data_IF_632819848097
#
_entry.id   IF_632819848097
#
_cell.length_a   1.000
_cell.length_b   1.000
_cell.length_c   1.000
_cell.angle_alpha   90.00
_cell.angle_beta   90.00
_cell.angle_gamma   90.00
#
_symmetry.space_group_name_H-M   'P 1'
#
loop_
_entity.id
_entity.type
_entity.pdbx_description
1 polymer ?
#
# COMPACT_ATOMS: atom_id res chain seq x y z
N UNK A 1 1.97 -42.11 9.00
CA UNK A 1 0.76 -42.75 10.01
C UNK A 1 -0.42 -41.67 9.17
N UNK A 2 -1.48 -42.30 9.02
CA UNK A 2 -3.20 -42.17 8.97
C UNK A 2 -3.29 -40.93 10.07
N UNK A 3 -3.32 -39.52 9.65
CA UNK A 3 -4.12 -38.69 11.02
C UNK A 3 -5.39 -38.87 10.43
N UNK A 4 -6.52 -39.58 11.43
CA UNK A 4 -7.35 -39.66 11.62
C UNK A 4 -8.52 -37.82 11.08
N UNK A 5 -8.83 -37.91 10.33
CA UNK A 5 -9.33 -36.33 10.21
C UNK A 5 -10.76 -36.02 10.86
N UNK A 6 -10.77 -35.21 11.49
CA UNK A 6 -12.03 -35.05 12.97
C UNK A 6 -12.65 -33.72 13.14
N UNK A 7 -13.79 -33.33 12.56
CA UNK A 7 -14.27 -32.55 12.90
C UNK A 7 -15.92 -32.49 13.85
N UNK A 8 -15.72 -32.07 15.40
CA UNK A 8 -16.22 -31.73 16.53
C UNK A 8 -16.62 -30.73 16.63
N UNK A 9 -18.26 -30.49 17.02
CA UNK A 9 -18.71 -29.56 17.31
C UNK A 9 -19.14 -29.29 18.68
N UNK A 10 -19.22 -28.69 19.73
CA UNK A 10 -19.44 -28.08 21.09
C UNK A 10 -19.70 -27.20 21.81
N UNK A 11 -20.34 -26.63 22.18
CA UNK A 11 -21.53 -25.73 23.25
C UNK A 11 -20.51 -25.60 24.32
N UNK A 12 -19.64 -24.11 24.41
CA UNK A 12 -18.73 -23.81 25.46
C UNK A 12 -19.21 -22.52 26.01
N UNK A 13 -19.32 -22.44 27.57
CA UNK A 13 -19.70 -20.71 28.30
C UNK A 13 -19.18 -20.19 28.13
N UNK A 14 -19.51 -18.69 27.59
CA UNK A 14 -18.31 -17.84 27.90
C UNK A 14 -17.12 -17.58 29.17
N UNK A 15 -17.47 -18.34 30.22
CA UNK A 15 -16.88 -18.62 31.55
C UNK A 15 -15.68 -19.18 30.86
N UNK A 16 -15.77 -20.30 30.73
CA UNK A 16 -15.00 -21.22 29.77
C UNK A 16 -13.57 -20.58 28.70
N UNK A 17 -14.40 -19.91 28.29
CA UNK A 17 -13.74 -19.33 27.01
C UNK A 17 -12.59 -17.69 27.43
N UNK A 18 -13.28 -17.45 28.78
CA UNK A 18 -12.52 -17.00 29.38
C UNK A 18 -11.29 -17.38 30.31
N UNK A 19 -11.67 -18.42 30.95
CA UNK A 19 -10.59 -19.78 31.66
C UNK A 19 -9.79 -19.66 30.70
N UNK A 20 -9.89 -20.34 29.12
CA UNK A 20 -9.31 -21.26 29.02
C UNK A 20 -8.43 -20.42 27.72
N UNK A 21 -8.28 -18.68 27.89
CA UNK A 21 -7.78 -17.51 27.45
C UNK A 21 -6.26 -17.51 26.14
N UNK A 22 -5.40 -18.20 27.39
CA UNK A 22 -4.05 -18.34 27.16
C UNK A 22 -3.56 -19.31 25.94
N UNK A 23 -4.85 -20.30 25.74
CA UNK A 23 -4.35 -20.98 25.09
C UNK A 23 -5.08 -21.37 23.33
N UNK A 24 -5.59 -19.54 23.37
CA UNK A 24 -5.94 -19.47 21.39
C UNK A 24 -5.28 -18.86 21.32
N UNK A 25 -4.42 -19.41 19.82
CA UNK A 25 -3.34 -18.84 19.14
C UNK A 25 -4.42 -18.01 17.88
N UNK A 26 -3.72 -16.65 17.04
CA UNK A 26 -4.07 -16.12 16.31
C UNK A 26 -2.88 -16.96 14.78
N UNK A 27 -3.56 -17.40 14.09
CA UNK A 27 -2.30 -17.69 12.83
C UNK A 27 -2.71 -16.77 11.97
N UNK A 28 -1.59 -15.64 12.36
CA UNK A 28 -1.70 -14.73 11.41
C UNK A 28 -1.18 -14.62 9.81
N UNK A 29 -1.03 -16.35 9.30
CA UNK A 29 -0.62 -16.66 7.92
C UNK A 29 -2.09 -16.21 6.83
N UNK A 30 -3.28 -16.33 7.50
CA UNK A 30 -4.64 -16.42 6.93
C UNK A 30 -5.55 -15.09 7.39
N UNK A 31 -5.49 -15.10 8.62
CA UNK A 31 -6.54 -14.31 9.01
C UNK A 31 -6.54 -12.78 9.55
N UNK A 32 -7.27 -12.36 9.32
CA UNK A 32 -7.79 -10.80 9.86
C UNK A 32 -7.15 -9.85 10.53
N UNK A 33 -6.53 -8.82 10.19
CA UNK A 33 -6.33 -8.01 11.61
C UNK A 33 -7.46 -7.47 12.04
N UNK A 34 -7.39 -6.56 13.57
CA UNK A 34 -8.28 -6.25 13.88
C UNK A 34 -9.61 -5.69 13.35
N UNK A 35 -10.55 -5.79 12.48
CA UNK A 35 -11.39 -4.83 11.80
C UNK A 35 -12.67 -4.66 12.35
N UNK A 36 -12.91 -4.91 13.54
CA UNK A 36 -14.29 -4.84 14.57
C UNK A 36 -14.51 -3.29 14.73
N UNK A 37 -15.21 -2.04 14.44
CA UNK A 37 -15.10 -0.89 15.13
C UNK A 37 -15.95 -1.70 16.39
N UNK A 38 -15.67 -0.35 17.65
CA UNK A 38 -16.42 -0.60 18.91
C UNK A 38 -17.59 -0.60 19.09
N UNK A 39 -18.86 -0.25 18.25
CA UNK A 39 -19.99 -0.50 17.44
C UNK A 39 -20.26 -1.68 16.90
N UNK A 40 -19.61 -2.63 16.51
CA UNK A 40 -19.80 -3.98 16.31
C UNK A 40 -19.83 -4.97 17.60
N UNK A 41 -18.72 -4.64 18.14
CA UNK A 41 -18.22 -5.45 19.27
C UNK A 41 -19.48 -5.04 20.58
N UNK A 42 -19.88 -4.24 20.87
CA UNK A 42 -21.19 -3.61 21.22
C UNK A 42 -22.59 -4.47 20.62
N UNK A 43 -22.92 -4.43 19.41
CA UNK A 43 -23.65 -4.75 18.57
C UNK A 43 -23.64 -6.96 19.37
N UNK A 44 -22.64 -7.16 19.03
CA UNK A 44 -22.44 -8.61 19.13
C UNK A 44 -22.63 -8.60 21.00
N UNK A 45 -22.66 -8.18 21.99
CA UNK A 45 -22.54 -8.24 23.50
C UNK A 45 -24.10 -8.54 23.56
N UNK A 46 -24.98 -7.43 22.75
CA UNK A 46 -26.42 -7.14 23.15
C UNK A 46 -26.53 -8.35 22.15
N UNK A 47 -26.57 -8.73 21.37
CA UNK A 47 -26.83 -10.33 20.53
C UNK A 47 -26.62 -11.40 21.74
N UNK A 48 -25.53 -11.38 22.44
CA UNK A 48 -25.17 -12.13 23.64
C UNK A 48 -26.40 -12.29 24.51
N UNK A 49 -26.67 -11.37 24.96
CA UNK A 49 -27.77 -10.41 26.37
C UNK A 49 -28.82 -11.22 25.58
N UNK A 50 -29.48 -10.79 24.81
CA UNK A 50 -30.91 -11.51 24.10
C UNK A 50 -30.38 -12.86 23.63
N UNK A 51 -29.82 -14.16 24.02
CA UNK A 51 -29.37 -15.57 23.18
C UNK A 51 -29.77 -15.32 22.68
N UNK A 52 -29.40 -14.68 20.99
CA UNK A 52 -29.18 -14.58 19.68
C UNK A 52 -27.87 -15.23 19.62
N UNK A 53 -28.08 -16.18 18.57
CA UNK A 53 -26.95 -17.36 17.49
C UNK A 53 -25.59 -15.82 17.14
N UNK A 54 -24.70 -16.53 17.53
CA UNK A 54 -23.50 -15.42 17.08
C UNK A 54 -22.57 -16.09 16.41
N UNK A 55 -23.00 -17.24 15.89
CA UNK A 55 -22.29 -18.22 15.00
C UNK A 55 -21.26 -18.85 15.11
N UNK A 56 -20.49 -20.10 14.96
CA UNK A 56 -20.16 -21.39 15.14
C UNK A 56 -18.57 -20.66 15.45
N UNK A 57 -17.45 -20.89 16.44
CA UNK A 57 -16.12 -20.62 15.72
C UNK A 57 -15.32 -21.76 15.89
N UNK A 58 -14.44 -21.78 14.71
CA UNK A 58 -13.59 -22.99 14.07
C UNK A 58 -12.27 -22.90 14.79
N UNK A 59 -11.94 -23.88 15.29
CA UNK A 59 -10.47 -23.75 16.13
C UNK A 59 -9.71 -25.18 15.68
N UNK A 60 -8.27 -24.94 15.20
CA UNK A 60 -7.52 -25.85 14.68
C UNK A 60 -6.73 -26.28 16.08
N UNK A 61 -7.26 -27.73 16.89
CA UNK A 61 -6.29 -28.20 17.76
C UNK A 61 -4.90 -28.56 16.97
N UNK A 62 -4.10 -28.39 17.67
CA UNK A 62 -2.59 -28.36 17.78
C UNK A 62 -1.96 -28.61 19.26
N UNK A 63 -0.74 -29.48 19.46
CA UNK A 63 -0.14 -29.29 20.86
C UNK A 63 -0.83 -28.74 22.14
N UNK A 64 -2.11 -28.74 21.96
CA UNK A 64 -2.67 -28.49 22.95
C UNK A 64 -3.56 -27.06 22.91
N UNK A 65 -3.52 -26.31 22.11
CA UNK A 65 -3.47 -24.75 22.14
C UNK A 65 -4.71 -25.22 20.28
N UNK A 66 -5.38 -23.92 20.42
CA UNK A 66 -6.79 -23.67 20.00
C UNK A 66 -5.81 -22.67 18.70
N UNK A 67 -5.58 -22.79 17.58
CA UNK A 67 -5.60 -21.85 16.86
C UNK A 67 -7.22 -21.47 16.19
N UNK A 68 -6.94 -20.22 16.27
CA UNK A 68 -8.39 -19.72 15.83
C UNK A 68 -8.60 -19.68 14.56
N UNK A 69 -9.32 -20.39 13.38
CA UNK A 69 -9.77 -20.36 11.94
C UNK A 69 -10.78 -19.26 11.93
N UNK A 70 -11.70 -19.52 12.30
CA UNK A 70 -12.59 -17.96 12.28
C UNK A 70 -13.31 -17.89 13.57
N UNK A 71 -14.41 -16.61 13.92
CA UNK A 71 -14.67 -15.87 15.11
C UNK A 71 -13.29 -15.79 15.99
N UNK A 72 -12.63 -14.90 15.11
CA UNK A 72 -11.51 -13.87 16.07
C UNK A 72 -11.66 -12.84 16.57
N UNK A 73 -12.49 -12.22 15.57
CA UNK A 73 -12.87 -10.81 15.80
C UNK A 73 -14.53 -10.89 17.31
N UNK A 74 -15.35 -12.03 17.31
CA UNK A 74 -16.09 -12.62 18.21
C UNK A 74 -15.45 -12.47 19.56
N UNK A 75 -14.21 -14.03 19.65
CA UNK A 75 -13.85 -14.02 20.56
C UNK A 75 -12.80 -12.55 21.39
N UNK A 76 -12.15 -12.37 20.56
CA UNK A 76 -11.78 -10.78 20.88
C UNK A 76 -12.85 -9.55 21.50
N UNK A 77 -13.67 -9.61 21.04
CA UNK A 77 -15.04 -8.59 21.66
C UNK A 77 -15.60 -8.97 23.07
N UNK A 78 -16.00 -10.17 22.87
CA UNK A 78 -15.91 -11.14 24.04
C UNK A 78 -15.17 -10.97 25.18
N UNK A 79 -13.63 -11.04 25.06
CA UNK A 79 -12.46 -10.52 26.08
C UNK A 79 -12.88 -9.32 26.78
N UNK A 80 -12.18 -8.35 25.38
CA UNK A 80 -12.67 -7.25 25.72
C UNK A 80 -13.64 -6.69 26.28
N UNK A 81 -14.96 -7.36 26.30
CA UNK A 81 -16.07 -6.50 27.16
C UNK A 81 -15.89 -7.30 28.57
N UNK A 82 -15.57 -8.64 28.42
CA UNK A 82 -15.10 -9.12 30.47
C UNK A 82 -13.96 -8.18 31.13
N UNK A 83 -12.96 -7.70 30.04
CA UNK A 83 -12.20 -7.00 30.56
C UNK A 83 -12.53 -5.83 30.75
N UNK A 84 -13.88 -5.44 30.89
CA UNK A 84 -14.26 -3.51 30.69
C UNK A 84 -13.47 -2.76 29.65
N UNK A 85 -12.95 -3.82 28.44
CA UNK A 85 -12.71 -2.56 27.38
C UNK A 85 -13.56 -1.71 26.87
N UNK A 86 -14.78 -1.81 26.68
CA UNK A 86 -15.86 -0.99 26.24
C UNK A 86 -17.01 -1.24 27.12
N UNK A 87 -18.17 -0.44 26.68
CA UNK A 87 -19.32 -0.24 27.59
C UNK A 87 -20.26 -0.36 26.52
N UNK A 88 -21.37 -1.07 26.96
CA UNK A 88 -22.89 -1.16 26.80
C UNK A 88 -23.29 -0.19 25.54
N UNK A 89 -23.83 -0.77 24.20
CA UNK A 89 -23.98 1.08 23.25
C UNK A 89 -25.41 1.28 23.58
N UNK A 90 -25.34 2.45 23.89
CA UNK A 90 -27.07 2.87 24.40
C UNK A 90 -27.78 2.81 23.01
N UNK A 91 -27.44 2.60 21.74
CA UNK A 91 -28.14 2.53 20.87
C UNK A 91 -28.83 1.04 20.62
N UNK A 92 -28.59 0.16 21.08
CA UNK A 92 -28.64 -1.52 21.27
C UNK A 92 -28.96 -1.75 22.36
N UNK A 93 -28.90 -1.61 23.72
CA UNK A 93 -28.63 -2.34 25.04
C UNK A 93 -30.25 -1.65 25.49
N UNK A 94 -30.42 -2.31 25.94
CA UNK A 94 -32.15 -1.67 27.22
C UNK A 94 -31.38 -0.59 28.01
N UNK A 95 -32.15 0.39 28.46
CA UNK A 95 -32.06 1.81 28.91
C UNK A 95 -30.78 1.73 29.85
N UNK A 96 -31.53 0.67 31.05
CA UNK A 96 -31.03 0.66 32.25
C UNK A 96 -29.93 0.24 32.16
N UNK A 97 -29.21 -0.42 30.91
CA UNK A 97 -27.96 -1.03 30.79
C UNK A 97 -26.97 -0.49 29.64
N UNK A 98 -27.38 0.70 29.37
CA UNK A 98 -26.85 1.41 28.17
C UNK A 98 -25.75 2.22 29.30
N UNK A 99 -24.53 2.42 28.19
CA UNK A 99 -23.37 3.11 29.10
C UNK A 99 -22.60 1.88 30.08
N UNK A 100 -23.38 1.08 30.80
CA UNK A 100 -22.15 0.15 31.72
C UNK A 100 -21.27 -0.68 31.01
N UNK A 101 -19.97 -0.89 31.98
CA UNK A 101 -19.05 -1.19 31.49
C UNK A 101 -19.30 -2.72 32.20
N UNK A 102 -18.86 -4.10 32.02
CA UNK A 102 -19.10 -5.58 32.19
C UNK A 102 -19.20 -5.34 33.86
N UNK A 103 -18.19 -5.24 34.58
CA UNK A 103 -17.85 -4.95 36.04
C UNK A 103 -19.32 -3.98 36.87
N UNK A 104 -20.17 -3.22 36.24
CA UNK A 104 -21.54 -2.39 36.20
C UNK A 104 -22.28 -2.92 36.13
N UNK A 105 -22.48 -4.14 35.28
CA UNK A 105 -23.69 -5.20 35.42
C UNK A 105 -24.07 -5.67 36.29
N UNK A 106 -25.52 -5.89 36.71
CA UNK A 106 -26.16 -6.14 37.88
C UNK A 106 -25.46 -8.14 37.68
N UNK A 107 -25.69 -8.75 39.05
CA UNK A 107 -24.82 -9.96 38.85
C UNK A 107 -25.21 -10.77 37.82
N UNK A 108 -26.88 -10.88 37.89
CA UNK A 108 -27.92 -11.41 37.20
C UNK A 108 -27.28 -11.55 35.47
N UNK A 109 -27.15 -10.15 35.22
CA UNK A 109 -26.80 -9.90 33.71
C UNK A 109 -25.37 -10.41 33.12
N UNK A 110 -24.14 -10.47 34.36
CA UNK A 110 -22.53 -10.95 34.58
C UNK A 110 -22.91 -12.49 34.26
N UNK A 111 -23.81 -13.50 35.27
CA UNK A 111 -24.05 -14.80 35.23
C UNK A 111 -24.95 -14.99 33.76
N UNK A 112 -25.79 -14.24 33.03
CA UNK A 112 -26.10 -14.66 31.96
C UNK A 112 -25.34 -14.18 30.72
N UNK A 113 -24.37 -13.42 30.66
CA UNK A 113 -23.19 -13.52 30.04
C UNK A 113 -22.16 -14.72 30.30
N UNK A 114 -21.85 -14.71 31.13
CA UNK A 114 -20.84 -16.04 31.42
C UNK A 114 -21.50 -17.31 31.41
N UNK A 115 -22.17 -17.47 31.35
CA UNK A 115 -23.13 -19.04 31.03
C UNK A 115 -23.57 -18.86 29.46
N UNK A 116 -23.70 -17.87 28.82
CA UNK A 116 -23.82 -17.95 27.30
C UNK A 116 -23.53 -19.35 26.30
N UNK A 117 -23.74 -20.06 25.90
CA UNK A 117 -23.17 -21.20 25.42
C UNK A 117 -22.55 -20.53 23.90
N UNK A 118 -21.31 -20.60 23.16
CA UNK A 118 -20.59 -20.15 22.35
C UNK A 118 -20.34 -21.60 21.30
N UNK A 119 -20.67 -22.17 20.67
CA UNK A 119 -20.67 -23.39 19.35
C UNK A 119 -19.02 -23.47 19.01
N UNK A 120 -18.17 -24.44 19.39
CA UNK A 120 -16.83 -24.33 19.02
C UNK A 120 -16.79 -25.72 18.26
N UNK A 121 -16.25 -25.77 17.15
CA UNK A 121 -16.16 -26.41 16.33
C UNK A 121 -14.50 -26.51 16.45
N UNK A 122 -13.90 -28.10 16.33
CA UNK A 122 -12.55 -28.14 16.48
C UNK A 122 -12.21 -29.04 15.42
N UNK A 123 -10.94 -28.52 14.66
CA UNK A 123 -10.64 -29.40 13.27
C UNK A 123 -9.41 -29.97 14.33
N UNK A 124 -9.66 -31.34 13.88
CA UNK A 124 -8.04 -32.09 13.79
C UNK A 124 -7.43 -32.99 12.85
N UNK A 125 -6.07 -33.44 12.79
CA UNK A 125 -5.80 -34.08 11.47
C UNK A 125 -5.66 -33.19 9.93
N UNK A 126 -6.26 -32.13 9.90
CA UNK A 126 -6.22 -31.84 8.83
C UNK A 126 -5.06 -30.52 8.42
N UNK A 127 -4.16 -31.30 7.42
CA UNK A 127 -3.08 -29.87 6.65
C UNK A 127 -3.41 -28.62 6.86
N UNK A 128 -2.52 -28.20 6.57
CA UNK A 128 -2.28 -26.23 6.59
C UNK A 128 -2.96 -25.83 5.37
N UNK A 129 -2.77 -26.50 4.19
CA UNK A 129 -3.94 -26.51 2.26
C UNK A 129 -5.21 -26.92 2.85
N UNK A 130 -5.68 -27.80 3.82
CA UNK A 130 -7.14 -28.24 3.95
C UNK A 130 -7.78 -27.13 4.66
N UNK A 131 -6.86 -26.94 5.77
CA UNK A 131 -7.53 -25.62 6.81
C UNK A 131 -7.72 -24.34 6.15
N UNK A 132 -6.96 -24.01 5.32
CA UNK A 132 -6.80 -22.89 4.20
C UNK A 132 -7.65 -22.88 3.44
N UNK A 133 -8.11 -24.06 2.77
CA UNK A 133 -9.30 -24.47 1.76
C UNK A 133 -10.56 -24.39 2.46
N UNK A 134 -10.81 -24.70 4.12
CA UNK A 134 -12.10 -24.71 4.89
C UNK A 134 -12.07 -23.45 5.05
N UNK A 135 -11.41 -22.40 5.54
CA UNK A 135 -11.36 -20.89 6.13
C UNK A 135 -11.69 -20.49 4.82
N UNK A 136 -11.49 -20.62 3.25
CA UNK A 136 -12.60 -20.09 2.35
C UNK A 136 -13.61 -20.59 2.37
N UNK A 137 -14.09 -21.28 2.15
CA UNK A 137 -15.50 -22.27 2.24
C UNK A 137 -16.22 -21.63 3.47
N UNK A 138 -15.61 -21.55 4.84
CA UNK A 138 -16.37 -20.33 5.89
C UNK A 138 -16.75 -19.13 5.72
N UNK A 139 -15.70 -18.58 4.80
CA UNK A 139 -15.97 -17.23 4.77
C UNK A 139 -16.17 -16.75 3.46
N UNK A 140 -16.66 -18.10 2.53
CA UNK A 140 -17.75 -17.71 1.09
C UNK A 140 -18.63 -16.67 1.13
N UNK A 141 -19.48 -16.66 2.05
CA UNK A 141 -20.76 -15.58 2.58
C UNK A 141 -20.12 -13.75 2.75
N UNK A 142 -18.86 -14.20 3.70
CA UNK A 142 -18.29 -12.36 3.34
C UNK A 142 -17.05 -12.71 2.34
N UNK A 143 -16.69 -11.81 1.56
CA UNK A 143 -15.81 -11.71 0.14
C UNK A 143 -14.83 -11.67 0.60
N UNK A 144 -13.69 -12.21 0.69
CA UNK A 144 -12.09 -12.13 1.04
C UNK A 144 -11.72 -11.06 0.23
N UNK A 145 -11.12 -9.85 0.54
CA UNK A 145 -10.51 -8.92 -0.28
C UNK A 145 -9.57 -9.58 -0.99
N UNK A 146 -8.75 -8.66 -2.00
CA UNK A 146 -7.63 -8.96 -3.03
C UNK A 146 -6.37 -9.23 -1.90
N UNK A 147 -6.15 -8.44 -0.27
CA UNK A 147 -5.42 -8.90 0.26
C UNK A 147 -5.53 -9.95 0.77
N UNK A 148 -6.66 -9.98 1.29
CA UNK A 148 -7.13 -11.25 1.97
C UNK A 148 -6.35 -12.67 1.29
N UNK A 149 -7.33 -12.67 0.27
CA UNK A 149 -6.72 -14.07 -0.54
C UNK A 149 -5.47 -14.18 -1.04
N UNK A 150 -4.64 -12.57 -1.47
CA UNK A 150 -2.93 -12.38 -1.75
C UNK A 150 -2.39 -13.62 -0.98
N UNK A 151 -2.82 -13.14 1.17
CA UNK A 151 -2.21 -13.37 1.82
C UNK A 151 -2.46 -14.76 2.11
N UNK A 152 -3.32 -15.78 1.61
CA UNK A 152 -4.08 -16.84 1.53
C UNK A 152 -3.27 -18.01 0.83
N UNK A 153 -2.70 -17.47 0.03
CA UNK A 153 -1.56 -18.06 -0.82
C UNK A 153 -0.38 -18.50 -0.89
N UNK A 154 -0.10 -19.83 -0.91
CA UNK A 154 1.45 -20.32 -0.76
C UNK A 154 2.87 -19.31 -1.74
N UNK A 155 3.53 -19.81 -1.26
CA UNK A 155 5.21 -19.25 -1.37
C UNK A 155 5.90 -18.30 -1.01
N UNK A 156 6.88 -18.05 -0.80
CA UNK A 156 8.19 -17.59 -0.62
C UNK A 156 7.06 -15.94 -0.24
N UNK A 157 6.98 -15.43 -1.69
CA UNK A 157 6.66 -14.17 -1.84
C UNK A 157 5.46 -13.53 -1.17
N UNK A 158 4.63 -14.62 -0.49
CA UNK A 158 3.66 -13.83 0.40
C UNK A 158 4.28 -13.29 1.74
N UNK A 159 5.69 -14.34 2.17
CA UNK A 159 5.92 -14.03 3.02
C UNK A 159 7.05 -12.68 2.86
N UNK A 160 7.60 -12.50 1.91
CA UNK A 160 8.43 -11.60 1.34
C UNK A 160 7.27 -10.47 1.46
N UNK A 161 6.13 -10.17 0.73
CA UNK A 161 5.45 -9.57 0.71
C UNK A 161 4.61 -9.07 1.95
N UNK A 162 4.84 -9.87 2.90
CA UNK A 162 4.23 -9.50 4.49
C UNK A 162 5.73 -8.70 5.16
N UNK A 163 6.57 -9.13 5.19
CA UNK A 163 8.18 -8.45 5.87
C UNK A 163 7.86 -7.29 5.08
N UNK A 164 8.05 -6.79 3.90
CA UNK A 164 7.53 -5.48 3.13
C UNK A 164 6.44 -4.46 3.66
N UNK A 165 5.29 -5.12 4.24
CA UNK A 165 4.01 -4.32 4.76
C UNK A 165 4.48 -4.55 6.50
N UNK A 166 5.18 -4.74 6.69
CA UNK A 166 5.72 -4.42 8.32
C UNK A 166 6.88 -2.87 8.10
N UNK A 167 6.88 -2.53 6.99
CA UNK A 167 7.82 -1.08 6.70
C UNK A 167 7.72 0.02 6.97
N UNK A 168 8.46 0.69 8.29
CA UNK A 168 7.84 1.84 9.05
C UNK A 168 7.37 2.66 7.91
N UNK A 169 7.70 3.17 7.04
CA UNK A 169 7.00 3.90 6.48
C UNK A 169 4.84 4.08 6.02
N UNK A 170 4.65 2.69 5.93
CA UNK A 170 3.35 2.62 5.84
C UNK A 170 2.24 3.47 6.95
N UNK A 171 3.10 2.75 8.29
CA UNK A 171 2.87 3.59 9.21
C UNK A 171 2.57 4.57 9.88
N UNK A 172 3.69 5.09 9.49
CA UNK A 172 4.50 6.33 10.08
C UNK A 172 4.39 7.74 8.83
N UNK A 173 4.41 7.00 7.89
CA UNK A 173 4.30 8.33 6.48
C UNK A 173 2.98 8.30 6.07
N UNK A 174 2.27 7.24 5.86
CA UNK A 174 1.42 6.99 5.06
C UNK A 174 0.12 7.40 6.21
N UNK A 175 -0.74 7.80 5.23
CA UNK A 175 -2.39 8.25 6.20
C UNK A 175 -3.41 7.34 5.35
N UNK A 176 -2.57 5.64 5.06
CA UNK A 176 -3.81 5.00 4.92
C UNK A 176 -4.16 4.03 6.01
N UNK A 177 -5.51 3.96 6.06
CA UNK A 177 -6.41 3.29 7.37
C UNK A 177 -5.47 1.74 7.59
N UNK A 178 -5.17 1.58 8.48
CA UNK A 178 -4.83 0.05 8.94
C UNK A 178 -5.82 -0.94 8.87
N UNK A 179 -5.83 -2.16 8.22
CA UNK A 179 -7.03 -3.31 8.70
C UNK A 179 -6.98 -3.55 7.12
N UNK A 180 -7.66 -4.90 7.07
CA UNK A 180 -7.73 -5.86 6.53
C UNK A 180 -6.79 -6.07 5.54
N UNK A 181 -4.82 -6.36 5.64
CA UNK A 181 -4.23 -6.66 5.14
C UNK A 181 -3.62 -5.12 4.15
N UNK A 182 -3.87 -3.98 4.35
CA UNK A 182 -3.96 -3.14 3.22
C UNK A 182 -2.44 -2.37 3.04
N UNK A 183 -1.95 -2.17 3.83
CA UNK A 183 -0.47 -2.51 3.83
C UNK A 183 0.01 -3.69 3.08
N UNK A 184 -0.32 -4.76 3.13
CA UNK A 184 0.17 -6.08 2.36
C UNK A 184 -0.36 -5.54 0.72
N UNK A 185 -1.17 -4.99 0.83
CA UNK A 185 -1.73 -4.67 -0.65
C UNK A 185 -1.32 -3.93 -1.48
N UNK A 186 -0.75 -3.03 -0.92
CA UNK A 186 0.01 -1.64 -1.20
C UNK A 186 1.95 -2.34 -1.20
N UNK A 187 2.28 -2.89 -0.70
CA UNK A 187 3.27 -3.79 -0.62
C UNK A 187 3.65 -4.84 -2.15
N UNK A 188 2.16 -5.32 -2.55
CA UNK A 188 1.91 -6.08 -3.09
C UNK A 188 2.32 -4.97 -4.50
N UNK A 189 1.36 -4.39 -4.63
CA UNK A 189 1.95 -3.30 -5.71
C UNK A 189 3.11 -2.76 -6.02
N UNK A 190 3.58 -2.02 -4.87
CA UNK A 190 4.92 -1.81 -5.68
C UNK A 190 6.07 -2.58 -5.57
N UNK A 191 6.01 -4.00 -5.35
CA UNK A 191 7.06 -4.62 -5.35
C UNK A 191 6.85 -5.55 -7.02
N UNK A 192 5.87 -5.61 -7.18
CA UNK A 192 5.43 -5.82 -8.46
C UNK A 192 5.59 -4.95 -9.78
N UNK A 193 5.71 -3.40 -9.61
CA UNK A 193 6.25 -1.89 -10.33
C UNK A 193 7.35 -2.43 -9.75
N UNK A 194 8.28 -2.34 -8.76
CA UNK A 194 9.38 -2.33 -8.92
C UNK A 194 10.72 -3.72 -9.92
N UNK A 195 9.68 -4.53 -9.93
CA UNK A 195 10.28 -5.49 -10.74
C UNK A 195 9.82 -5.79 -12.39
N UNK A 196 8.78 -5.49 -12.30
CA UNK A 196 8.17 -5.58 -13.94
C UNK A 196 8.01 -3.61 -14.63
N UNK A 197 8.54 -2.80 -13.83
CA UNK A 197 8.07 -1.62 -14.18
C UNK A 197 7.10 -1.19 -14.22
N UNK A 198 6.20 -0.71 -15.40
CA UNK A 198 4.96 0.57 -14.71
C UNK A 198 4.31 -0.72 -15.76
N UNK A 199 2.98 -1.08 -15.03
CA UNK A 199 2.28 -2.30 -15.69
C UNK A 199 0.89 -1.84 -14.76
N UNK A 200 -0.17 -2.87 -15.23
CA UNK A 200 -1.34 -2.88 -14.41
C UNK A 200 -0.90 -3.73 -13.14
N UNK A 201 -1.51 -3.19 -11.90
CA UNK A 201 -1.89 -3.41 -10.77
C UNK A 201 -2.88 -4.19 -10.60
N UNK A 202 -3.94 -4.32 -10.93
CA UNK A 202 -5.27 -4.68 -10.75
C UNK A 202 -4.99 -6.06 -9.67
N UNK A 203 -6.58 -6.49 -9.40
CA UNK A 203 -6.53 -7.57 -8.66
C UNK A 203 -5.58 -8.62 -9.29
N UNK A 204 -6.50 -8.91 -10.54
CA UNK A 204 -6.14 -10.14 -11.60
C UNK A 204 -4.56 -10.14 -11.61
N UNK A 205 -3.56 -8.97 -12.60
CA UNK A 205 -2.28 -8.90 -12.40
C UNK A 205 -1.84 -9.20 -11.37
N UNK A 206 -2.21 -8.71 -9.83
CA UNK A 206 -1.16 -9.25 -8.83
C UNK A 206 -1.23 -10.94 -8.67
N UNK A 207 -2.49 -11.25 -8.51
CA UNK A 207 -2.60 -13.08 -8.84
C UNK A 207 -1.55 -13.65 -9.84
N UNK A 208 -2.02 -13.36 -10.63
CA UNK A 208 -0.93 -13.64 -12.20
C UNK A 208 0.33 -13.47 -11.41
N UNK A 209 1.20 -11.78 -11.20
CA UNK A 209 2.40 -11.57 -10.18
C UNK A 209 2.82 -13.09 -9.68
N UNK A 210 2.24 -13.48 -8.53
CA UNK A 210 2.47 -14.05 -7.13
C UNK A 210 2.25 -15.42 -7.52
N UNK A 211 1.41 -16.06 -8.71
CA UNK A 211 1.86 -17.09 -9.25
C UNK A 211 2.88 -17.39 -9.94
N UNK A 212 3.45 -16.09 -10.94
CA UNK A 212 4.73 -16.20 -11.85
C UNK A 212 5.66 -16.23 -10.90
N UNK A 213 5.61 -15.64 -9.57
CA UNK A 213 6.92 -15.36 -8.65
C UNK A 213 7.00 -15.90 -7.26
N UNK A 214 6.31 -17.22 -7.20
CA UNK A 214 6.14 -17.96 -5.89
C UNK A 214 7.56 -17.89 -4.71
N UNK A 215 8.48 -18.38 -5.49
CA UNK A 215 10.20 -19.05 -5.06
C UNK A 215 10.43 -16.95 -4.97
N UNK A 216 10.31 -16.00 -4.72
CA UNK A 216 10.86 -14.32 -4.85
C UNK A 216 10.77 -14.45 -3.56
N UNK A 217 12.19 -13.85 -2.82
CA UNK A 217 12.68 -13.86 -1.29
C UNK A 217 12.93 -12.31 -1.23
N UNK A 218 13.42 -12.16 -0.18
CA UNK A 218 13.96 -10.82 0.54
C UNK A 218 15.04 -10.66 0.06
N UNK A 219 16.06 -11.20 -0.56
CA UNK A 219 17.44 -11.86 -1.26
C UNK A 219 17.40 -10.77 -2.81
N UNK A 220 16.13 -11.29 -3.42
CA UNK A 220 15.58 -10.82 -4.71
C UNK A 220 16.18 -9.14 -4.97
N UNK A 221 16.75 -8.71 -5.83
CA UNK A 221 16.90 -7.31 -6.62
C UNK A 221 15.89 -6.52 -6.56
N UNK A 222 14.57 -6.85 -6.34
CA UNK A 222 13.26 -6.41 -6.53
C UNK A 222 12.70 -5.77 -5.09
N UNK A 223 13.25 -6.86 -4.11
CA UNK A 223 12.67 -6.43 -2.78
C UNK A 223 13.49 -5.81 -2.31
N UNK A 224 15.23 -5.85 -2.71
CA UNK A 224 16.10 -4.63 -2.17
C UNK A 224 15.91 -3.56 -2.36
N UNK A 225 15.52 -2.95 -3.80
CA UNK A 225 15.22 -1.53 -4.60
C UNK A 225 13.54 -1.71 -3.87
N UNK A 226 12.75 -2.11 -3.67
CA UNK A 226 11.66 -1.92 -2.97
C UNK A 226 12.01 -0.61 -1.43
N UNK A 227 12.72 -1.80 -0.71
CA UNK A 227 13.10 -1.14 0.87
C UNK A 227 14.50 0.03 0.60
N UNK A 228 15.05 0.06 -0.51
CA UNK A 228 15.67 1.19 -0.52
C UNK A 228 14.91 2.94 -1.07
N UNK A 229 13.41 2.23 -1.68
CA UNK A 229 12.77 3.87 -1.96
C UNK A 229 11.89 4.14 -1.05
N UNK A 230 11.36 2.72 0.06
CA UNK A 230 10.45 2.83 0.98
C UNK A 230 11.59 3.62 2.46
N UNK A 231 12.93 3.23 2.36
CA UNK A 231 13.58 3.92 3.33
C UNK A 231 13.82 5.25 2.91
N UNK A 232 14.30 5.38 1.88
CA UNK A 232 14.40 7.40 1.44
C UNK A 232 13.07 8.04 1.54
N UNK A 233 12.14 7.59 1.29
CA UNK A 233 10.26 8.04 1.44
C UNK A 233 10.60 7.98 2.74
N UNK A 234 11.00 7.59 3.95
CA UNK A 234 11.00 6.98 5.47
C UNK A 234 11.67 8.71 5.90
N UNK A 235 12.86 9.11 5.07
CA UNK A 235 13.93 9.77 5.38
C UNK A 235 13.23 11.27 5.15
N UNK A 236 12.48 11.38 3.72
CA UNK A 236 12.34 12.32 3.25
C UNK A 236 10.87 12.65 4.04
N UNK A 237 10.10 12.41 4.49
CA UNK A 237 9.08 12.33 5.11
C UNK A 237 8.88 12.23 6.33
N UNK A 238 9.08 12.91 7.32
CA UNK A 238 9.91 12.89 8.74
C UNK A 238 8.39 13.00 9.78
N UNK A 239 7.22 12.56 9.02
CA UNK A 239 5.53 12.94 9.49
C UNK A 239 4.60 12.68 8.97
N UNK A 240 3.52 11.93 9.38
CA UNK A 240 2.23 11.79 8.74
C UNK A 240 1.87 12.57 7.54
N UNK A 241 1.56 12.05 6.32
CA UNK A 241 1.62 12.73 5.34
C UNK A 241 0.00 12.62 4.73
N UNK A 242 -1.51 13.39 4.84
CA UNK A 242 -2.19 13.53 4.51
C UNK A 242 -2.13 12.97 3.18
N UNK A 243 -1.44 13.77 2.20
CA UNK A 243 -1.85 13.35 1.34
C UNK A 243 -1.77 12.28 0.05
N UNK A 244 -0.64 11.56 1.50
CA UNK A 244 -0.45 9.91 1.04
C UNK A 244 -1.84 8.82 1.93
N UNK A 245 -3.17 9.24 1.76
CA UNK A 245 -4.15 8.57 2.08
C UNK A 245 -4.59 7.69 1.19
N UNK A 246 -5.09 7.98 -0.24
CA UNK A 246 -4.77 7.58 -1.55
C UNK A 246 -3.81 6.56 -1.80
N UNK A 247 -4.00 5.15 -2.58
CA UNK A 247 -3.33 4.33 -3.15
C UNK A 247 -2.52 4.70 -3.59
N UNK A 248 -3.16 5.31 -5.06
CA UNK A 248 -2.42 5.92 -6.15
C UNK A 248 -1.66 7.04 -6.49
N UNK A 249 -1.38 7.69 -4.96
CA UNK A 249 -0.71 8.79 -4.76
C UNK A 249 0.59 8.15 -4.48
N UNK A 250 0.52 7.42 -3.27
CA UNK A 250 2.14 6.60 -2.81
C UNK A 250 2.34 5.56 -3.92
N UNK A 251 1.54 4.95 -4.91
CA UNK A 251 2.14 4.71 -6.29
C UNK A 251 2.89 5.60 -6.91
N UNK A 252 2.34 6.73 -7.19
CA UNK A 252 2.94 7.98 -8.35
C UNK A 252 4.22 8.36 -7.04
N UNK A 253 4.64 8.84 -5.86
CA UNK A 253 5.13 8.89 -4.80
C UNK A 253 6.48 8.31 -5.06
N UNK A 254 6.26 6.66 -5.25
CA UNK A 254 6.97 5.68 -4.99
C UNK A 254 7.51 5.85 -6.19
N UNK A 255 7.02 5.63 -7.70
CA UNK A 255 7.45 5.80 -9.06
C UNK A 255 8.47 6.27 -9.38
N UNK A 256 8.04 8.19 -8.96
CA UNK A 256 8.98 8.77 -8.78
C UNK A 256 10.04 9.19 -8.41
N UNK A 257 10.02 8.52 -7.12
CA UNK A 257 11.28 8.08 -6.25
C UNK A 257 12.11 6.95 -6.74
N UNK A 258 11.58 5.82 -7.16
CA UNK A 258 12.70 5.25 -7.38
C UNK A 258 13.20 5.28 -8.56
N UNK A 259 12.64 6.43 -10.05
CA UNK A 259 13.30 6.18 -11.55
C UNK A 259 14.30 7.61 -10.67
N UNK A 260 14.10 8.24 -9.53
CA UNK A 260 14.89 9.42 -9.23
C UNK A 260 16.19 8.50 -8.57
N UNK A 261 16.16 7.51 -7.80
CA UNK A 261 17.36 6.78 -7.27
C UNK A 261 18.06 6.01 -7.92
N UNK A 262 17.28 5.74 -9.08
CA UNK A 262 18.11 4.82 -10.29
C UNK A 262 18.79 5.97 -11.45
N UNK A 263 18.92 7.13 -11.52
CA UNK A 263 19.33 7.89 -12.44
C UNK A 263 20.00 9.06 -11.69
N UNK A 264 19.64 9.33 -10.40
CA UNK A 264 20.47 10.89 -10.12
C UNK A 264 20.94 10.31 -8.89
N UNK A 265 22.04 10.80 -8.79
CA UNK A 265 21.80 10.89 -6.88
C UNK A 265 21.40 12.40 -6.21
N UNK A 266 20.18 11.39 -5.38
CA UNK A 266 19.51 12.35 -4.60
C UNK A 266 20.11 12.08 -3.08
N UNK A 267 21.31 11.89 -2.43
CA UNK A 267 21.82 12.06 -1.59
C UNK A 267 21.31 13.70 -0.96
N UNK A 268 21.12 14.29 -0.04
CA UNK A 268 20.91 15.48 0.50
C UNK A 268 19.37 16.34 -0.31
N UNK A 269 19.13 15.48 -1.16
CA UNK A 269 17.48 16.10 -1.81
C UNK A 269 16.44 15.50 -1.52
N UNK A 270 16.21 15.00 -0.32
CA UNK A 270 15.20 14.53 0.94
C UNK A 270 14.09 15.79 0.82
N UNK A 271 14.43 16.75 1.51
CA UNK A 271 13.81 17.93 1.44
C UNK A 271 13.21 18.36 0.19
N UNK A 272 13.55 18.76 -0.65
CA UNK A 272 13.94 19.26 -2.07
C UNK A 272 12.48 18.39 -2.94
N UNK A 273 12.40 16.68 -2.75
CA UNK A 273 11.39 15.68 -2.93
C UNK A 273 10.05 16.21 -2.13
N UNK A 274 10.20 15.75 -0.96
CA UNK A 274 9.12 16.46 -0.03
C UNK A 274 8.35 18.03 -0.33
N UNK A 275 9.13 18.68 -0.71
CA UNK A 275 8.31 20.13 -0.86
C UNK A 275 7.98 20.40 -1.88
N UNK A 276 8.38 19.81 -3.15
CA UNK A 276 8.34 19.48 -5.01
C UNK A 276 7.06 18.19 -4.63
N UNK A 277 6.87 17.34 -3.83
CA UNK A 277 5.26 16.88 -3.57
C UNK A 277 4.57 17.46 -3.04
N UNK A 278 4.37 17.68 -2.02
CA UNK A 278 3.43 18.86 -1.34
C UNK A 278 2.91 19.95 -2.26
N UNK A 279 3.55 20.72 -2.60
CA UNK A 279 3.51 21.70 -3.60
C UNK A 279 2.47 20.98 -4.92
N UNK A 280 3.30 20.47 -5.55
CA UNK A 280 2.59 19.63 -6.52
C UNK A 280 1.15 18.63 -6.65
N UNK A 281 1.30 18.02 -5.19
CA UNK A 281 -0.14 17.64 -4.45
C UNK A 281 -1.18 18.89 -4.99
N UNK A 282 -1.01 20.06 -4.11
CA UNK A 282 -2.15 21.38 -4.09
C UNK A 282 -2.19 21.69 -5.52
N UNK A 283 -1.29 21.93 -6.40
CA UNK A 283 -1.72 22.06 -7.72
C UNK A 283 -3.00 21.41 -8.53
N UNK A 284 -2.45 19.86 -8.20
CA UNK A 284 -3.96 18.90 -8.40
C UNK A 284 -5.12 19.01 -8.11
N UNK A 285 -4.59 19.05 -6.97
CA UNK A 285 -5.94 19.84 -5.94
C UNK A 285 -6.51 21.11 -6.74
N UNK A 286 -6.08 22.19 -7.28
CA UNK A 286 -6.55 23.02 -7.15
C UNK A 286 -7.06 23.16 -9.48
N UNK A 287 -6.50 22.18 -9.94
CA UNK A 287 -6.95 21.75 -11.45
C UNK A 287 -7.90 22.10 -11.92
N UNK A 288 -8.89 21.83 -11.18
CA UNK A 288 -10.34 21.55 -11.35
C UNK A 288 -10.46 23.41 -11.60
N UNK A 289 -9.97 24.19 -10.86
CA UNK A 289 -10.20 25.39 -11.10
C UNK A 289 -9.34 26.25 -12.51
N UNK A 290 -8.30 25.69 -12.55
CA UNK A 290 -7.45 26.40 -13.43
C UNK A 290 -7.28 25.65 -15.04
N UNK A 291 -7.03 26.65 -16.09
CA UNK A 291 -7.46 25.84 -17.25
C UNK A 291 -5.89 24.98 -17.78
N UNK A 292 -5.14 24.30 -16.69
CA UNK A 292 -3.98 22.78 -16.70
C UNK A 292 -4.58 22.00 -17.41
N UNK A 293 -4.40 21.87 -18.44
CA UNK A 293 -5.10 20.90 -19.36
C UNK A 293 -4.10 19.32 -18.57
N UNK A 294 -2.81 19.28 -18.80
CA UNK A 294 -2.10 18.36 -18.11
C UNK A 294 -2.37 17.76 -16.60
N UNK A 295 -2.36 18.84 -15.69
CA UNK A 295 -2.78 18.70 -14.52
C UNK A 295 -4.16 18.11 -14.15
N UNK A 296 -5.32 18.69 -14.74
CA UNK A 296 -6.78 18.10 -14.99
C UNK A 296 -6.50 16.79 -15.10
N UNK A 297 -5.78 16.26 -16.79
CA UNK A 297 -5.35 14.80 -17.09
C UNK A 297 -5.13 13.76 -15.96
N UNK A 298 -3.99 14.62 -15.13
CA UNK A 298 -3.33 14.12 -13.96
C UNK A 298 -4.32 14.06 -13.03
N UNK A 299 -5.25 14.40 -12.50
CA UNK A 299 -6.15 14.80 -11.53
C UNK A 299 -7.44 13.34 -12.32
N UNK A 300 -7.78 13.21 -13.23
CA UNK A 300 -8.36 12.41 -13.01
C UNK A 300 -7.75 10.47 -13.43
N UNK A 301 -6.79 10.61 -14.23
CA UNK A 301 -5.70 9.56 -13.67
C UNK A 301 -5.30 9.06 -12.12
N UNK A 302 -5.46 9.68 -11.42
CA UNK A 302 -5.53 9.54 -10.09
C UNK A 302 -6.72 9.34 -8.90
N UNK A 303 -8.14 9.53 -10.20
CA UNK A 303 -9.43 9.23 -9.30
C UNK A 303 -9.85 7.85 -9.79
N UNK A 304 -9.42 8.13 -11.36
CA UNK A 304 -10.13 7.12 -11.85
C UNK A 304 -9.16 5.96 -12.96
N UNK A 305 -9.40 4.43 -12.80
CA UNK A 305 -8.37 3.54 -13.41
C UNK A 305 -7.10 3.48 -13.08
N UNK A 306 -7.34 3.93 -11.99
CA UNK A 306 -5.60 4.08 -11.09
C UNK A 306 -5.33 3.26 -11.09
N UNK A 307 -4.96 1.64 -11.48
CA UNK A 307 -4.64 0.65 -11.53
C UNK A 307 -3.65 0.05 -12.79
N UNK A 308 -4.57 0.67 -13.94
CA UNK A 308 -4.57 0.36 -15.14
C UNK A 308 -2.78 0.91 -15.59
N UNK A 309 -2.24 0.50 -16.68
CA UNK A 309 -0.57 0.42 -16.94
C UNK A 309 -0.76 2.13 -17.65
N UNK A 310 -1.90 2.47 -18.39
CA UNK A 310 -1.91 3.74 -18.77
C UNK A 310 -2.04 4.78 -17.81
N UNK A 311 -2.69 4.76 -16.78
CA UNK A 311 -2.77 6.08 -15.63
C UNK A 311 -1.76 6.05 -14.91
N UNK A 312 -1.14 4.66 -14.65
CA UNK A 312 0.30 5.07 -13.66
C UNK A 312 1.27 5.29 -14.64
N UNK A 313 1.16 5.11 -15.70
CA UNK A 313 1.89 5.62 -16.92
C UNK A 313 2.14 7.10 -17.43
N UNK A 314 1.22 8.00 -17.73
CA UNK A 314 0.44 9.14 -17.31
C UNK A 314 1.10 10.05 -16.05
N UNK A 315 0.48 9.33 -15.26
CA UNK A 315 0.91 9.85 -13.59
C UNK A 315 2.59 10.06 -13.44
N UNK A 316 3.40 8.95 -14.00
CA UNK A 316 4.78 9.07 -13.77
C UNK A 316 5.49 10.25 -14.32
N UNK A 317 4.89 10.44 -15.78
CA UNK A 317 5.36 10.99 -16.88
C UNK A 317 4.97 12.66 -16.42
N UNK A 318 4.06 12.60 -16.00
CA UNK A 318 3.40 14.17 -15.88
C UNK A 318 4.30 14.43 -14.24
N UNK A 319 4.24 13.85 -13.27
CA UNK A 319 5.39 14.04 -11.89
C UNK A 319 6.53 14.31 -12.22
N UNK A 320 7.20 13.15 -13.13
CA UNK A 320 8.41 12.93 -13.37
C UNK A 320 9.16 14.54 -14.28
N UNK A 321 8.45 14.58 -15.08
CA UNK A 321 8.41 16.34 -15.87
C UNK A 321 8.59 17.04 -14.87
N UNK A 322 7.66 17.32 -14.39
CA UNK A 322 7.21 18.44 -13.16
C UNK A 322 8.47 18.41 -11.96
N UNK A 323 8.69 17.21 -11.50
CA UNK A 323 10.33 17.61 -10.84
C UNK A 323 11.05 17.93 -11.35
N UNK A 324 11.69 17.41 -12.64
CA UNK A 324 12.62 17.96 -13.17
C UNK A 324 13.01 19.16 -13.71
N UNK A 325 12.12 19.95 -13.93
CA UNK A 325 11.57 21.09 -14.21
C UNK A 325 12.13 22.37 -12.78
N UNK A 326 11.27 21.58 -11.89
CA UNK A 326 11.58 22.19 -10.30
C UNK A 326 12.97 21.93 -9.66
N UNK A 327 13.45 20.75 -10.22
CA UNK A 327 14.71 20.34 -9.24
C UNK A 327 15.75 20.42 -10.30
N UNK A 328 16.37 22.10 -10.97
CA UNK A 328 17.26 22.23 -12.19
C UNK A 328 18.53 21.47 -11.72
N UNK A 329 19.37 21.25 -10.50
CA UNK A 329 20.77 20.89 -9.99
C UNK A 329 20.68 19.48 -9.76
N UNK A 330 19.97 18.62 -10.77
CA UNK A 330 19.82 16.64 -10.52
C UNK A 330 21.22 16.68 -11.05
N UNK A 331 21.93 15.88 -10.73
CA UNK A 331 23.40 15.08 -11.19
C UNK A 331 23.00 13.49 -11.30
N UNK A 332 23.38 13.16 -12.89
CA UNK A 332 23.03 11.92 -13.06
C UNK A 332 24.47 10.77 -12.15
N UNK A 333 23.52 9.58 -12.04
CA UNK A 333 24.17 8.87 -11.17
C UNK A 333 25.68 8.35 -12.65
N UNK A 334 25.43 8.09 -13.51
CA UNK A 334 26.44 7.78 -14.52
C UNK A 334 26.06 8.81 -15.83
N UNK A 335 27.50 9.22 -16.02
CA UNK A 335 27.96 10.44 -17.19
C UNK A 335 27.09 9.91 -18.24
N UNK A 336 25.65 9.78 -18.60
CA UNK A 336 25.14 9.77 -20.13
C UNK A 336 24.95 10.55 -21.12
N UNK A 337 25.65 10.37 -22.02
CA UNK A 337 25.86 11.32 -23.27
C UNK A 337 24.42 12.23 -24.02
N UNK A 338 23.30 11.06 -23.76
CA UNK A 338 22.26 12.13 -24.23
C UNK A 338 21.25 12.16 -23.22
N UNK A 339 20.19 12.85 -23.42
CA UNK A 339 19.03 13.82 -22.69
C UNK A 339 18.12 12.58 -22.81
N UNK A 340 17.28 12.05 -21.81
CA UNK A 340 15.68 11.62 -21.97
C UNK A 340 14.62 12.63 -22.78
N UNK A 341 14.28 11.31 -23.59
CA UNK A 341 12.88 12.41 -23.35
C UNK A 341 12.04 13.04 -22.28
N UNK A 342 12.03 12.69 -21.01
CA UNK A 342 11.51 13.68 -19.88
C UNK A 342 12.37 14.71 -19.80
N UNK A 343 13.91 14.80 -20.29
CA UNK A 343 14.60 15.67 -19.82
C UNK A 343 14.63 16.45 -20.75
N UNK A 344 14.37 15.76 -21.97
CA UNK A 344 14.18 17.41 -23.34
C UNK A 344 12.63 18.09 -23.21
N UNK A 345 11.73 17.44 -23.07
CA UNK A 345 10.53 17.93 -22.53
C UNK A 345 10.99 19.28 -21.22
N UNK A 346 11.09 18.42 -20.38
CA UNK A 346 11.18 19.80 -19.35
C UNK A 346 12.35 20.45 -19.78
N UNK A 347 13.76 20.43 -20.59
CA UNK A 347 14.33 21.49 -20.96
C UNK A 347 13.72 22.99 -22.09
N UNK A 348 12.61 22.11 -22.93
CA UNK A 348 11.83 22.40 -23.87
C UNK A 348 10.82 23.29 -22.77
N UNK A 349 10.15 23.27 -21.62
CA UNK A 349 9.11 24.02 -21.34
C UNK A 349 9.76 25.07 -20.14
N UNK A 350 11.32 24.96 -19.36
CA UNK A 350 12.14 25.77 -18.71
C UNK A 350 12.37 26.56 -19.86
N UNK A 351 12.66 26.30 -21.25
CA UNK A 351 12.91 27.70 -22.03
C UNK A 351 11.34 28.24 -23.13
N UNK A 352 10.23 28.09 -22.48
CA UNK A 352 9.04 28.34 -22.84
C UNK A 352 9.00 28.35 -24.37
N UNK A 353 9.43 26.87 -25.30
CA UNK A 353 9.58 26.29 -26.15
C UNK A 353 10.48 27.79 -27.16
N UNK A 354 11.53 28.05 -26.76
CA UNK A 354 12.36 28.80 -27.28
C UNK A 354 13.47 28.85 -27.96
N UNK A 355 13.89 28.60 -29.10
CA UNK A 355 15.48 28.21 -29.35
C UNK A 355 16.69 29.35 -28.58
N UNK A 356 17.47 29.07 -28.11
CA UNK A 356 17.89 29.69 -26.98
C UNK A 356 19.42 30.57 -27.88
N UNK A 357 19.08 30.38 -29.24
CA UNK A 357 20.44 31.12 -29.55
C UNK A 357 19.78 32.60 -30.50
N UNK A 358 18.47 31.96 -31.83
CA UNK A 358 17.79 32.66 -32.30
C UNK A 358 16.42 33.46 -31.41
N UNK A 359 15.96 32.88 -30.72
CA UNK A 359 14.71 33.49 -30.42
C UNK A 359 13.29 32.25 -30.87
N UNK A 360 14.02 32.01 -31.79
CA UNK A 360 12.88 31.16 -32.82
C UNK A 360 11.79 30.31 -32.27
N UNK A 361 10.29 30.49 -32.46
CA UNK A 361 9.49 29.28 -31.33
C UNK A 361 9.33 28.36 -32.38
N UNK A 362 10.08 27.44 -31.11
CA UNK A 362 9.72 25.78 -31.43
C UNK A 362 8.39 25.09 -31.39
N UNK A 363 8.52 23.74 -31.95
CA UNK A 363 7.33 22.92 -31.96
C UNK A 363 7.99 21.86 -30.81
N UNK A 364 7.21 20.86 -30.11
CA UNK A 364 7.72 19.68 -29.73
C UNK A 364 8.47 19.06 -30.14
N UNK A 365 7.87 18.88 -31.89
CA UNK A 365 8.20 17.51 -32.47
C UNK A 365 9.46 17.90 -33.12
N UNK A 366 9.84 19.36 -33.06
CA UNK A 366 11.29 19.79 -34.16
C UNK A 366 12.08 20.60 -33.13
N UNK A 367 12.46 20.15 -32.20
CA UNK A 367 13.74 20.51 -31.79
C UNK A 367 14.88 19.73 -31.38
N UNK A 368 16.12 20.46 -31.13
CA UNK A 368 17.14 19.74 -30.78
C UNK A 368 17.84 20.39 -29.23
N UNK A 369 18.48 19.51 -28.05
CA UNK A 369 18.98 19.93 -27.05
C UNK A 369 20.30 19.16 -27.36
N UNK A 370 21.12 21.19 -27.26
CA UNK A 370 22.70 20.64 -26.90
C UNK A 370 23.80 20.94 -26.21
N UNK A 371 24.49 20.53 -25.71
CA UNK A 371 25.71 20.74 -24.45
C UNK A 371 26.26 21.94 -24.66
N UNK A 372 26.25 22.94 -23.64
CA UNK A 372 26.99 24.23 -23.42
C UNK A 372 28.34 23.43 -23.31
N UNK A 373 28.57 22.82 -22.54
CA UNK A 373 30.20 22.49 -22.31
C UNK A 373 29.80 20.97 -22.99
N UNK A 374 30.55 21.02 -24.14
CA UNK A 374 30.19 19.52 -24.89
C UNK A 374 31.18 18.34 -24.29
N UNK A 375 30.64 17.27 -24.09
CA UNK A 375 30.31 16.08 -23.75
C UNK A 375 31.73 15.38 -23.74
N UNK A 376 32.03 15.60 -25.08
CA UNK A 376 33.26 15.11 -25.41
C UNK A 376 34.57 15.89 -24.63
N UNK A 377 34.46 17.17 -23.30
CA UNK A 377 35.50 17.96 -22.92
C UNK A 377 34.78 17.92 -21.81
N UNK A 378 33.93 17.03 -21.11
CA UNK A 378 33.70 17.08 -19.60
C UNK A 378 32.37 17.61 -19.32
N UNK A 379 32.10 18.02 -20.19
CA UNK A 379 30.50 18.35 -20.25
C UNK A 379 29.60 17.14 -19.42
N UNK A 380 28.70 17.11 -18.33
CA UNK A 380 27.52 16.69 -17.93
C UNK A 380 26.19 16.80 -18.58
N UNK A 381 25.64 15.57 -18.50
CA UNK A 381 24.12 15.43 -19.29
C UNK A 381 23.47 16.31 -17.96
N UNK A 382 22.89 17.50 -17.89
CA UNK A 382 22.72 17.84 -16.85
C UNK A 382 21.69 18.84 -17.60
N UNK A 383 20.14 19.47 -16.98
CA UNK A 383 19.29 20.27 -17.08
C UNK A 383 19.91 21.92 -17.29
N UNK A 384 21.09 22.19 -16.27
CA UNK A 384 21.70 23.47 -16.38
C UNK A 384 22.75 23.66 -17.87
N UNK A 385 23.32 22.68 -18.36
CA UNK A 385 24.27 22.22 -19.36
C UNK A 385 23.50 22.16 -20.58
N UNK A 386 22.07 22.03 -20.46
CA UNK A 386 21.37 21.79 -22.11
C UNK A 386 21.27 23.21 -22.61
N UNK A 387 21.67 23.19 -23.71
CA UNK A 387 21.23 24.68 -24.96
C UNK A 387 19.91 24.02 -25.58
N UNK A 388 18.40 24.64 -25.64
CA UNK A 388 17.51 24.38 -26.55
C UNK A 388 17.58 25.18 -28.20
N UNK A 389 17.94 24.14 -28.97
CA UNK A 389 17.82 24.89 -29.97
C UNK A 389 17.04 24.28 -31.23
N UNK A 390 16.63 25.41 -32.34
CA UNK A 390 15.89 24.92 -33.55
C UNK A 390 17.21 24.14 -34.61
N UNK A 391 16.96 23.35 -35.30
CA UNK A 391 17.63 22.62 -36.58
C UNK A 391 19.06 23.37 -37.15
N UNK A 392 18.77 24.37 -37.45
CA UNK A 392 19.38 25.76 -38.45
C UNK A 392 20.52 25.83 -37.14
N UNK A 393 20.30 26.43 -36.15
CA UNK A 393 21.29 26.87 -34.92
C UNK A 393 21.94 25.76 -34.41
N UNK A 394 21.82 24.60 -34.39
CA UNK A 394 22.09 23.19 -33.89
C UNK A 394 23.04 22.89 -35.20
N UNK A 395 22.93 22.78 -36.52
CA UNK A 395 23.57 22.69 -37.43
C UNK A 395 24.92 23.94 -37.35
N UNK A 396 24.72 24.78 -37.32
CA UNK A 396 26.15 25.65 -37.23
C UNK A 396 26.57 25.62 -35.89
N UNK A 397 26.02 25.19 -34.71
CA UNK A 397 27.11 25.14 -33.80
C UNK A 397 28.09 23.63 -34.07
N UNK A 398 27.50 22.44 -34.92
CA UNK A 398 28.07 21.87 -35.18
C UNK A 398 29.64 22.27 -36.16
N UNK A 399 28.92 22.96 -36.94
CA UNK A 399 29.95 23.14 -38.05
C UNK A 399 31.67 24.31 -37.18
N UNK A 400 30.89 24.94 -36.17
CA UNK A 400 32.00 25.83 -35.62
C UNK A 400 33.07 24.66 -34.90
N UNK A 401 32.19 23.66 -34.03
CA UNK A 401 33.15 22.85 -33.24
C UNK A 401 33.89 21.58 -33.69
N UNK A 402 34.13 21.65 -35.01
CA UNK A 402 34.81 21.05 -35.92
C UNK A 402 36.26 21.95 -36.49
N UNK A 403 36.70 23.08 -35.95
CA UNK A 403 38.01 23.98 -36.12
C UNK A 403 38.87 23.73 -34.45
#
# INVERSE_FOLDING_TARGET
>A
MSTFKELTSEPKPISWLLLERDRFEVDRTYQREEVWSVSMAQYLIDSILRKYDIGKIYLQVREGKYYIIDGQQRLKAIWKFADNGFPLSAKYSPRELAGKYYRDLPERVREEFRSFPVTLVYIRGFSDEEVRDLYRRINSGIPLNTAERLNALPGNIVLTVRKLSEHPFFERITSLKPGRYRYLHMSAQLLMLEKNGITDISPRALFTFFEQNKNLDTKSQAYKDTVKVLNYLEKAFNEKMKELRKPSWIVTLYLLTSHLLKNYVMNGKEECLKNFFVKFFQEVLMSMKTKDSELFKFNLAISRGTTSRESIGLRHKIILERFLISAKSLVPLDPKREYTEEERIAIFRINNGKCQRCGEKLRMDNFHVHHKVPWAKGGQTTLENALLLCERCHRELHKIGEN
#
